data_IF_243713898275
#
_entry.id   IF_243713898275
#
_cell.length_a   1.000
_cell.length_b   1.000
_cell.length_c   1.000
_cell.angle_alpha   90.00
_cell.angle_beta   90.00
_cell.angle_gamma   90.00
#
_symmetry.space_group_name_H-M   'P 1'
#
loop_
_entity.id
_entity.type
_entity.pdbx_description
1 polymer ?
#
# COMPACT_ATOMS: atom_id res chain seq x y z
N UNK A 1 17.23 -22.11 -1.99
CA UNK A 1 17.02 -21.26 -2.14
C UNK A 1 15.98 -20.14 -1.39
N UNK A 2 15.96 -18.69 -0.85
CA UNK A 2 15.28 -18.39 0.02
C UNK A 2 13.62 -17.87 -0.85
N UNK A 3 12.56 -17.30 0.04
CA UNK A 3 11.47 -17.03 -0.78
C UNK A 3 11.39 -15.71 -1.22
N UNK A 4 12.40 -14.98 -1.27
CA UNK A 4 12.86 -14.04 -1.88
C UNK A 4 13.51 -13.97 -3.55
N UNK A 5 14.10 -15.00 -3.36
CA UNK A 5 14.90 -15.35 -4.63
C UNK A 5 13.77 -16.23 -5.53
N UNK A 6 13.02 -17.52 -4.63
CA UNK A 6 12.07 -18.16 -5.99
C UNK A 6 11.06 -16.78 -6.51
N UNK A 7 10.63 -15.93 -5.51
CA UNK A 7 9.31 -14.89 -5.75
C UNK A 7 10.34 -13.95 -6.95
N UNK A 8 11.46 -13.70 -7.44
CA UNK A 8 12.06 -12.64 -8.85
C UNK A 8 12.26 -14.00 -9.29
N UNK A 9 12.70 -15.02 -9.53
CA UNK A 9 12.60 -15.99 -10.15
C UNK A 9 11.51 -16.05 -10.90
N UNK A 10 10.51 -16.08 -10.33
CA UNK A 10 8.85 -16.18 -10.74
C UNK A 10 8.48 -15.52 -11.63
N UNK A 11 8.64 -14.21 -11.19
CA UNK A 11 8.54 -12.78 -11.42
C UNK A 11 9.67 -12.79 -13.03
N UNK A 12 10.57 -13.27 -13.04
CA UNK A 12 11.53 -13.24 -14.12
C UNK A 12 11.04 -14.28 -15.37
N UNK A 13 10.18 -14.91 -15.19
CA UNK A 13 9.43 -16.21 -15.65
C UNK A 13 10.24 -17.33 -16.00
N UNK A 14 11.25 -17.43 -15.05
CA UNK A 14 11.95 -19.01 -14.87
C UNK A 14 10.83 -19.73 -14.14
N UNK A 15 10.86 -20.33 -14.84
CA UNK A 15 9.82 -22.02 -15.06
C UNK A 15 9.66 -22.72 -12.45
N UNK A 16 9.72 -22.12 -12.19
CA UNK A 16 9.81 -22.86 -10.95
C UNK A 16 8.52 -24.29 -10.84
N UNK A 17 8.90 -25.31 -9.98
CA UNK A 17 7.94 -26.35 -10.14
C UNK A 17 6.55 -26.34 -9.45
N UNK A 18 6.70 -25.63 -8.46
CA UNK A 18 5.71 -24.66 -7.74
C UNK A 18 5.63 -23.13 -7.17
N UNK A 19 4.79 -22.46 -7.82
CA UNK A 19 4.79 -20.87 -7.60
C UNK A 19 5.06 -20.93 -6.01
N UNK A 20 6.07 -19.64 -5.88
CA UNK A 20 5.81 -19.50 -4.48
C UNK A 20 4.62 -18.62 -3.62
N UNK A 21 4.55 -18.84 -2.52
CA UNK A 21 2.75 -18.19 -2.14
C UNK A 21 3.16 -16.74 -1.73
N UNK A 22 2.97 -16.05 -2.97
CA UNK A 22 3.49 -14.12 -3.08
C UNK A 22 2.56 -13.37 -2.84
N UNK A 23 2.51 -12.55 -2.46
CA UNK A 23 1.20 -11.52 -2.22
C UNK A 23 1.64 -10.07 -2.89
N UNK A 24 0.70 -9.57 -3.61
CA UNK A 24 1.12 -8.45 -4.65
C UNK A 24 0.27 -7.12 -4.07
N UNK A 25 -1.11 -7.29 -4.17
CA UNK A 25 -2.16 -6.79 -3.38
C UNK A 25 -2.28 -6.38 -1.71
N UNK A 26 -3.29 -5.46 -1.66
CA UNK A 26 -3.64 -5.10 -0.32
C UNK A 26 -4.30 -7.02 0.66
N UNK A 27 -3.77 -7.16 1.29
CA UNK A 27 -4.13 -8.49 2.35
C UNK A 27 -4.67 -8.21 3.96
N UNK A 28 -4.90 -6.94 4.23
CA UNK A 28 -5.16 -7.00 5.21
C UNK A 28 -6.66 -6.91 5.70
N UNK A 29 -7.00 -7.65 6.60
CA UNK A 29 -8.32 -7.84 6.88
C UNK A 29 -8.79 -7.58 8.33
N UNK A 30 -9.71 -7.86 8.59
CA UNK A 30 -10.64 -6.97 10.17
C UNK A 30 -10.01 -8.17 11.06
N UNK A 31 -10.05 -9.14 10.80
CA UNK A 31 -9.32 -10.20 11.95
C UNK A 31 -7.74 -10.17 11.94
N UNK A 32 -7.00 -9.54 10.89
CA UNK A 32 -5.76 -9.44 11.17
C UNK A 32 -5.49 -8.43 11.88
N UNK A 33 -6.26 -7.51 11.80
CA UNK A 33 -6.51 -6.29 12.96
C UNK A 33 -6.56 -6.26 14.19
N UNK A 34 -7.23 -7.58 14.41
CA UNK A 34 -7.84 -7.77 15.72
C UNK A 34 -6.96 -8.77 16.40
N UNK A 35 -5.93 -9.18 15.69
CA UNK A 35 -5.17 -10.36 16.73
C UNK A 35 -3.73 -9.40 16.37
N UNK A 36 -3.57 -8.62 15.51
CA UNK A 36 -2.28 -7.88 16.01
C UNK A 36 -2.38 -6.57 16.62
N UNK A 37 -3.32 -6.15 16.99
CA UNK A 37 -3.43 -4.95 17.99
C UNK A 37 -3.64 -3.78 16.69
N UNK A 38 -3.04 -3.80 15.91
CA UNK A 38 -2.65 -2.69 14.41
C UNK A 38 -3.80 -2.68 13.27
N UNK A 39 -5.09 -1.81 13.42
CA UNK A 39 -5.95 -1.46 12.99
C UNK A 39 -5.77 -0.36 11.93
N UNK A 40 -7.10 -0.04 10.99
CA UNK A 40 -7.36 1.02 10.06
C UNK A 40 -7.64 1.72 11.47
N UNK A 41 -7.98 3.29 10.96
CA UNK A 41 -7.12 3.84 9.78
C UNK A 41 -5.38 3.84 10.49
N UNK A 42 -5.12 3.68 11.66
CA UNK A 42 -3.81 3.96 12.43
C UNK A 42 -2.95 3.61 11.65
N UNK A 43 -3.31 2.14 10.92
CA UNK A 43 -2.25 1.34 10.75
C UNK A 43 -2.16 2.02 9.19
N UNK A 44 -2.75 2.64 8.37
CA UNK A 44 -2.37 3.16 7.39
C UNK A 44 -1.54 4.35 7.41
N UNK A 45 -1.21 5.16 8.58
CA UNK A 45 -0.48 6.19 8.71
C UNK A 45 0.60 6.35 9.70
N UNK A 46 0.68 5.25 10.80
CA UNK A 46 1.60 5.05 11.42
C UNK A 46 2.66 3.77 11.00
N UNK A 47 3.99 3.89 10.80
CA UNK A 47 5.08 2.97 10.35
C UNK A 47 4.86 1.63 10.82
N UNK A 48 5.02 1.83 12.13
CA UNK A 48 5.16 0.59 13.30
C UNK A 48 3.99 -0.27 13.19
N UNK A 49 2.46 0.57 13.25
CA UNK A 49 1.32 -0.27 12.77
C UNK A 49 0.86 -0.79 11.47
N UNK A 50 2.19 -0.07 10.44
CA UNK A 50 1.84 -0.51 9.25
C UNK A 50 2.75 -1.68 9.33
N UNK A 51 3.95 -1.87 9.82
CA UNK A 51 4.78 -3.12 9.92
C UNK A 51 3.93 -4.28 10.31
N UNK A 52 3.61 -3.96 11.73
CA UNK A 52 2.46 -4.76 12.68
C UNK A 52 1.97 -5.32 11.89
N UNK A 53 0.69 -4.55 11.12
CA UNK A 53 -0.73 -5.34 10.60
C UNK A 53 0.45 -6.07 9.21
N UNK A 54 0.87 -5.63 8.30
CA UNK A 54 1.46 -6.01 7.64
C UNK A 54 2.18 -7.82 7.23
N UNK A 55 3.03 -7.95 9.25
CA UNK A 55 3.80 -9.17 9.13
C UNK A 55 2.76 -9.68 9.35
N UNK A 56 1.65 -9.50 9.68
CA UNK A 56 0.71 -10.86 9.79
C UNK A 56 0.63 -11.64 8.80
N UNK A 57 0.42 -11.26 7.61
CA UNK A 57 -0.22 -12.40 6.21
C UNK A 57 1.42 -13.74 6.66
N UNK A 58 2.56 -13.31 6.90
CA UNK A 58 3.93 -13.93 6.68
C UNK A 58 3.67 -15.12 8.33
N UNK A 59 3.33 -14.37 9.38
CA UNK A 59 3.16 -15.33 10.55
C UNK A 59 2.10 -16.01 10.79
N UNK A 60 1.00 -15.63 9.83
CA UNK A 60 -0.18 -16.56 10.65
C UNK A 60 -0.67 -17.51 8.77
N UNK A 61 -0.06 -17.12 7.93
CA UNK A 61 -0.28 -17.87 6.62
C UNK A 61 0.94 -18.19 5.97
N UNK A 62 1.94 -17.89 5.90
CA UNK A 62 3.33 -18.46 5.27
C UNK A 62 3.53 -17.54 4.05
N UNK A 63 2.80 -17.10 4.30
CA UNK A 63 3.88 -16.19 2.70
C UNK A 63 5.20 -15.62 2.73
N UNK A 64 5.30 -15.76 1.74
CA UNK A 64 7.10 -15.27 1.16
C UNK A 64 7.61 -14.00 1.12
N UNK A 65 6.09 -13.32 1.18
CA UNK A 65 6.27 -12.00 0.89
C UNK A 65 5.69 -10.82 2.00
N UNK A 66 5.99 -9.77 2.12
CA UNK A 66 5.37 -8.98 2.91
C UNK A 66 4.68 -7.65 2.40
N UNK A 67 3.40 -6.94 1.78
CA UNK A 67 3.00 -6.12 1.17
C UNK A 67 2.42 -5.04 2.32
N UNK A 68 3.21 -3.94 2.21
CA UNK A 68 2.42 -2.48 2.36
C UNK A 68 2.69 -1.46 1.47
N UNK A 69 1.90 -0.08 1.19
CA UNK A 69 0.67 0.23 2.58
C UNK A 69 -0.61 -0.84 2.15
N UNK A 70 -1.56 -0.40 2.73
CA UNK A 70 -3.17 -0.72 3.08
C UNK A 70 -3.69 0.33 1.66
N UNK A 71 -3.50 1.01 1.44
CA UNK A 71 -4.22 1.95 0.58
C UNK A 71 -3.59 2.25 -1.06
N UNK A 72 -4.28 2.62 -2.61
CA UNK A 72 -3.59 3.41 -3.30
C UNK A 72 -3.79 4.76 -3.39
N UNK A 73 -4.35 5.67 -2.44
CA UNK A 73 -4.54 6.83 -1.94
C UNK A 73 -3.31 7.50 -1.69
N UNK A 74 -2.35 6.71 -1.31
CA UNK A 74 -1.30 7.82 -0.56
C UNK A 74 -0.34 9.02 -1.08
N UNK A 75 -0.17 8.82 -2.58
CA UNK A 75 0.25 10.00 -3.55
C UNK A 75 -0.49 10.59 -4.16
N UNK A 76 -2.05 10.11 -4.07
CA UNK A 76 -3.18 11.15 -4.42
C UNK A 76 -3.10 12.04 -3.54
N UNK A 77 -3.17 11.90 -2.42
CA UNK A 77 -3.11 13.12 -0.91
C UNK A 77 -2.37 13.99 -1.26
N UNK A 78 -1.02 13.41 -1.49
CA UNK A 78 0.36 14.42 -1.96
C UNK A 78 0.06 15.34 -2.72
N UNK A 79 -0.73 15.05 -3.58
CA UNK A 79 -0.64 15.84 -4.70
C UNK A 79 -2.00 16.74 -4.72
N UNK A 80 -2.39 16.68 -3.55
CA UNK A 80 -3.62 17.90 -3.64
C UNK A 80 -5.27 17.57 -3.68
N UNK A 81 -5.16 15.47 -3.83
CA UNK A 81 -6.63 15.26 -3.66
C UNK A 81 -7.01 14.98 -2.35
N UNK A 82 -8.60 15.74 -1.97
CA UNK A 82 -8.94 14.92 -0.98
C UNK A 82 -9.67 13.75 -0.63
N UNK A 83 -8.80 13.03 0.20
CA UNK A 83 -9.13 11.35 0.99
C UNK A 83 -9.63 11.69 2.03
N UNK A 84 -10.95 10.67 2.27
CA UNK A 84 -11.23 9.98 3.63
C UNK A 84 -10.18 9.17 4.09
N UNK A 85 -9.99 9.18 5.24
CA UNK A 85 -8.86 8.17 6.01
C UNK A 85 -9.66 6.54 6.07
N UNK A 86 -11.01 6.50 5.68
CA UNK A 86 -11.23 5.69 5.73
C UNK A 86 -11.72 5.27 7.18
N UNK A 87 -12.37 3.80 7.49
CA UNK A 87 -12.82 3.13 9.19
C UNK A 87 -12.06 2.22 8.86
N UNK A 88 -12.29 0.76 9.89
CA UNK A 88 -11.41 -0.40 10.16
C UNK A 88 -11.85 -1.47 9.59
N UNK A 89 -13.23 -1.30 8.61
CA UNK A 89 -13.35 -1.90 7.73
C UNK A 89 -13.48 -1.51 6.00
N UNK A 90 -13.22 -0.23 6.05
CA UNK A 90 -13.49 0.65 5.06
C UNK A 90 -12.06 1.55 4.84
N UNK A 91 -11.09 1.00 3.89
CA UNK A 91 -9.99 1.87 3.12
C UNK A 91 -9.84 2.97 2.65
N UNK A 92 -9.25 3.97 2.97
CA UNK A 92 -8.96 5.36 2.55
C UNK A 92 -9.19 5.75 0.71
N UNK A 93 -10.23 6.63 0.63
CA UNK A 93 -10.79 6.88 -0.45
C UNK A 93 -10.54 8.42 -0.92
N UNK A 94 -10.07 8.06 -1.86
CA UNK A 94 -10.08 9.79 -3.13
C UNK A 94 -11.82 10.54 -3.15
N UNK A 95 -12.08 10.92 -2.46
CA UNK A 95 -13.13 12.31 -2.73
C UNK A 95 -13.20 12.67 -3.68
N UNK A 96 -12.55 13.87 -3.93
CA UNK A 96 -12.14 14.77 -4.85
C UNK A 96 -10.98 15.07 -5.33
N UNK A 97 -10.16 15.38 -6.69
CA UNK A 97 -9.03 15.65 -7.17
C UNK A 97 -9.14 17.17 -7.93
N UNK A 98 -8.12 18.09 -7.80
CA UNK A 98 -8.14 19.10 -8.05
C UNK A 98 -7.67 19.21 -9.46
N UNK A 99 -7.42 18.04 -10.09
CA UNK A 99 -7.21 17.77 -11.63
C UNK A 99 -8.43 16.90 -12.33
N UNK A 100 -9.43 16.82 -11.50
CA UNK A 100 -10.77 16.52 -12.18
C UNK A 100 -11.12 17.51 -13.30
N UNK A 101 -10.48 17.09 -14.92
CA UNK A 101 -11.45 18.02 -15.66
C UNK A 101 -12.74 17.80 -15.85
N UNK A 102 -13.33 18.92 -16.75
CA UNK A 102 -14.98 18.98 -16.91
C UNK A 102 -15.54 17.67 -18.80
N UNK A 103 -14.42 16.70 -18.45
CA UNK A 103 -14.96 16.01 -19.28
C UNK A 103 -14.14 15.74 -20.30
N UNK A 104 -12.73 16.54 -20.41
CA UNK A 104 -11.82 16.34 -21.19
C UNK A 104 -10.39 15.63 -20.34
N UNK A 105 -9.52 15.23 -20.96
CA UNK A 105 -8.32 15.05 -20.20
C UNK A 105 -7.49 16.05 -20.38
N UNK A 106 -7.43 16.45 -18.83
CA UNK A 106 -6.43 17.68 -18.81
C UNK A 106 -4.72 17.63 -18.91
N UNK A 107 -4.35 19.13 -19.34
CA UNK A 107 -2.70 18.89 -19.37
C UNK A 107 -1.94 17.72 -18.02
N UNK A 108 -0.87 17.99 -18.21
CA UNK A 108 0.06 16.81 -17.22
C UNK A 108 0.14 18.17 -15.84
N UNK A 109 -0.29 18.32 -15.17
CA UNK A 109 -0.09 19.63 -13.79
C UNK A 109 1.20 19.40 -13.49
N UNK A 110 1.50 20.69 -12.87
CA UNK A 110 2.92 21.09 -12.67
C UNK A 110 2.98 20.57 -11.28
N UNK A 111 3.69 19.33 -11.26
CA UNK A 111 3.73 18.48 -10.42
C UNK A 111 4.97 18.96 -9.21
N UNK A 112 4.72 18.82 -8.19
CA UNK A 112 6.21 19.41 -6.62
C UNK A 112 7.62 18.12 -7.49
N UNK A 113 8.71 18.83 -6.55
CA UNK A 113 9.70 18.05 -6.88
C UNK A 113 9.88 16.78 -6.33
N UNK A 114 10.48 16.06 -6.99
CA UNK A 114 10.70 14.64 -6.34
C UNK A 114 11.20 14.52 -4.94
N UNK A 115 12.11 15.61 -4.67
CA UNK A 115 12.79 15.42 -3.34
C UNK A 115 11.44 15.83 -2.15
N UNK A 116 10.76 16.47 -2.94
CA UNK A 116 9.39 17.06 -2.04
C UNK A 116 8.36 16.42 -1.63
N UNK A 117 8.22 15.17 -2.70
CA UNK A 117 7.30 14.25 -2.69
C UNK A 117 7.57 13.29 -1.91
N UNK A 118 8.96 12.51 -2.01
CA UNK A 118 9.39 11.61 -0.79
C UNK A 118 9.09 11.84 0.56
N UNK A 119 9.35 13.26 0.79
CA UNK A 119 9.51 13.91 2.02
C UNK A 119 8.08 14.55 2.99
N UNK A 120 7.35 14.25 2.06
CA UNK A 120 5.92 14.92 2.15
C UNK A 120 4.55 13.55 2.60
N UNK A 121 4.51 14.50 3.60
CA UNK A 121 3.14 13.79 4.77
C UNK A 121 3.01 11.87 4.27
N UNK A 122 1.95 11.35 4.00
CA UNK A 122 2.15 10.26 4.25
C UNK A 122 2.82 8.91 3.09
N UNK A 123 3.33 10.14 2.50
CA UNK A 123 4.63 9.10 1.04
C UNK A 123 5.64 9.09 2.23
N UNK A 124 6.03 9.61 3.19
CA UNK A 124 7.21 9.57 3.85
C UNK A 124 6.84 8.31 4.90
N UNK A 125 6.18 7.49 5.52
CA UNK A 125 5.57 7.22 6.08
C UNK A 125 5.54 5.20 5.48
N UNK A 126 5.96 5.38 3.94
CA UNK A 126 5.61 3.99 3.03
C UNK A 126 7.15 4.13 2.52
N UNK A 127 7.44 4.92 1.29
CA UNK A 127 8.71 5.14 0.80
C UNK A 127 9.78 5.76 1.03
#
# INVERSE_FOLDING_TARGET
>A
MNARDEIVDAMEGRRAELPPPAVFTSTATVSQMDSSGCSWPEANFDPQKMVGLSLEMNRRFGFGSVRLPFSISVEAKVHGCEVAEGKKDTPPLVLSSPYAGKGALSDVPDLMPVDEFLSSGWVASVL
#
